data_IF_380433307145
#
_entry.id   IF_380433307145
#
_cell.length_a   1.000
_cell.length_b   1.000
_cell.length_c   1.000
_cell.angle_alpha   90.00
_cell.angle_beta   90.00
_cell.angle_gamma   90.00
#
_symmetry.space_group_name_H-M   'P 1'
#
loop_
_entity.id
_entity.type
_entity.pdbx_description
1 polymer ?
#
# COMPACT_ATOMS: atom_id res chain seq x y z
N UNK A 1 37.90 29.93 18.50
CA UNK A 1 36.60 29.38 17.91
C UNK A 1 36.38 28.36 17.22
N UNK A 2 36.06 27.02 17.93
CA UNK A 2 36.01 25.69 17.57
C UNK A 2 34.95 25.52 16.82
N UNK A 3 34.98 25.75 14.94
CA UNK A 3 33.68 24.62 14.24
C UNK A 3 33.53 23.30 14.62
N UNK A 4 33.20 22.42 14.91
CA UNK A 4 32.41 21.20 15.23
C UNK A 4 32.12 20.82 14.02
N UNK A 5 32.87 19.36 13.37
CA UNK A 5 32.15 19.05 11.95
C UNK A 5 31.18 18.92 11.93
N UNK A 6 30.70 18.79 10.96
CA UNK A 6 28.86 18.72 10.74
C UNK A 6 28.30 17.46 11.10
N UNK A 7 27.21 17.68 11.60
CA UNK A 7 25.77 16.90 11.60
C UNK A 7 25.65 15.98 10.59
N UNK A 8 25.58 14.67 11.27
CA UNK A 8 25.78 13.67 10.24
C UNK A 8 23.94 13.82 9.60
N UNK A 9 23.67 13.87 8.28
CA UNK A 9 22.65 13.58 7.98
C UNK A 9 21.91 12.37 8.07
N UNK A 10 21.74 11.78 9.18
CA UNK A 10 20.50 10.89 9.44
C UNK A 10 19.81 10.85 8.58
N UNK A 11 19.53 10.06 6.94
CA UNK A 11 18.59 10.05 6.23
C UNK A 11 17.33 9.81 7.00
N UNK A 12 16.34 10.79 7.26
CA UNK A 12 15.57 10.91 8.26
C UNK A 12 13.98 10.21 7.37
N UNK A 13 13.56 8.82 7.79
CA UNK A 13 13.11 8.20 6.57
C UNK A 13 11.80 8.95 5.77
N UNK A 14 11.39 9.15 4.65
CA UNK A 14 10.49 10.13 3.92
C UNK A 14 8.86 8.84 4.58
N UNK A 15 8.88 9.69 5.85
CA UNK A 15 7.44 8.95 6.09
C UNK A 15 6.53 9.70 5.13
N UNK A 16 6.41 10.60 4.71
CA UNK A 16 5.60 11.43 3.52
C UNK A 16 5.18 10.89 2.47
N UNK A 17 6.55 10.43 1.56
CA UNK A 17 6.29 9.18 0.28
C UNK A 17 5.72 7.89 0.66
N UNK A 18 6.33 7.22 2.02
CA UNK A 18 6.01 5.94 2.43
C UNK A 18 4.45 6.05 2.17
N UNK A 19 3.65 7.46 3.25
CA UNK A 19 2.71 7.02 3.48
C UNK A 19 1.30 7.27 2.52
N UNK A 20 2.05 8.12 1.14
CA UNK A 20 1.05 8.30 0.45
C UNK A 20 1.09 6.86 -0.79
N UNK A 21 1.95 6.07 -0.61
CA UNK A 21 2.24 4.72 -1.10
C UNK A 21 0.97 3.48 -1.05
N UNK A 22 0.46 3.75 0.53
CA UNK A 22 -1.03 3.51 1.02
C UNK A 22 -1.95 3.61 0.18
N UNK A 23 -2.04 4.93 -0.03
CA UNK A 23 -3.46 6.24 -0.54
C UNK A 23 -3.34 5.75 -1.30
N UNK A 24 -2.59 5.88 -2.45
CA UNK A 24 -2.11 5.04 -3.78
C UNK A 24 -1.96 3.45 -4.07
N UNK A 25 -2.60 3.04 -3.29
CA UNK A 25 -2.81 1.03 -3.08
C UNK A 25 -4.41 1.28 -3.11
N UNK A 26 -5.22 2.36 -3.08
CA UNK A 26 -7.06 2.66 -3.04
C UNK A 26 -7.09 2.49 -4.47
N UNK A 27 -6.82 2.98 -5.04
CA UNK A 27 -6.31 3.25 -6.81
C UNK A 27 -6.00 2.08 -7.67
N UNK A 28 -5.18 1.32 -7.02
CA UNK A 28 -4.81 -0.16 -7.06
C UNK A 28 -3.30 -0.13 -7.08
N UNK A 29 -2.21 -1.18 -7.63
CA UNK A 29 -1.35 -1.79 -7.17
C UNK A 29 0.29 -0.62 -8.14
N UNK A 30 -0.34 -0.40 -8.61
CA UNK A 30 0.53 0.79 -9.55
C UNK A 30 1.12 2.18 -8.89
N UNK A 31 0.46 2.46 -8.50
CA UNK A 31 1.25 3.69 -7.58
C UNK A 31 1.92 3.47 -7.14
N UNK A 32 1.33 2.14 -5.68
CA UNK A 32 2.69 2.23 -4.92
C UNK A 32 3.91 1.39 -5.49
N UNK A 33 3.99 0.20 -6.69
CA UNK A 33 4.84 0.59 -6.85
C UNK A 33 5.73 0.49 -8.28
N UNK A 34 5.52 1.56 -8.34
CA UNK A 34 5.99 3.09 -8.77
C UNK A 34 6.88 3.66 -7.94
N UNK A 35 6.29 4.00 -6.64
CA UNK A 35 7.14 4.46 -5.07
C UNK A 35 8.11 3.82 -4.69
N UNK A 36 8.24 2.29 -4.65
CA UNK A 36 8.47 1.39 -4.41
C UNK A 36 9.75 1.33 -5.26
N UNK A 37 9.85 1.41 -6.83
CA UNK A 37 10.93 1.26 -7.40
C UNK A 37 11.75 3.17 -7.69
N UNK A 38 11.17 3.77 -7.21
CA UNK A 38 11.94 5.27 -6.75
C UNK A 38 12.46 4.84 -5.73
N UNK A 39 11.76 4.28 -4.43
CA UNK A 39 12.95 4.59 -3.37
C UNK A 39 13.72 3.31 -2.91
N UNK A 40 13.53 2.21 -3.82
CA UNK A 40 14.56 1.04 -3.44
C UNK A 40 16.49 1.35 -3.07
N UNK A 41 16.18 2.77 -3.91
CA UNK A 41 17.60 3.02 -3.80
C UNK A 41 18.41 4.02 -3.00
N UNK A 42 17.14 4.53 -2.44
CA UNK A 42 17.82 5.98 -1.41
C UNK A 42 17.48 5.48 -0.22
N UNK A 43 16.13 4.74 -0.22
CA UNK A 43 15.26 4.85 1.05
C UNK A 43 14.86 3.61 1.60
N UNK A 44 15.66 2.95 1.93
CA UNK A 44 14.90 1.28 2.31
C UNK A 44 13.54 1.35 3.03
N UNK A 45 13.14 2.11 4.00
CA UNK A 45 12.32 1.42 5.01
C UNK A 45 11.05 2.12 3.98
N UNK A 46 11.00 3.51 3.33
CA UNK A 46 9.97 3.80 2.57
C UNK A 46 9.76 3.02 1.15
N UNK A 47 11.11 2.43 0.48
CA UNK A 47 10.40 1.41 -0.17
C UNK A 47 9.89 -0.05 -0.02
N UNK A 48 10.56 -0.70 1.14
CA UNK A 48 9.47 -1.47 2.10
C UNK A 48 8.11 -1.43 2.53
N UNK A 49 7.74 -0.27 2.87
CA UNK A 49 6.52 0.20 2.90
C UNK A 49 5.83 0.17 2.01
N UNK A 50 6.19 0.97 0.87
CA UNK A 50 5.77 1.18 -0.80
C UNK A 50 6.01 -0.42 -1.68
N UNK A 51 6.59 -1.63 -1.53
CA UNK A 51 6.43 -2.97 -1.28
C UNK A 51 4.85 -3.19 -0.34
N UNK A 52 5.10 -3.20 0.92
CA UNK A 52 3.72 -3.89 1.37
C UNK A 52 2.31 -3.31 0.90
N UNK A 53 2.35 -1.45 0.55
CA UNK A 53 1.40 -1.21 -0.24
C UNK A 53 0.89 -1.63 -1.40
N UNK A 54 1.69 -1.95 -2.17
CA UNK A 54 1.83 -2.98 -3.78
C UNK A 54 1.11 -4.20 -3.99
N UNK A 55 1.68 -4.91 -2.35
CA UNK A 55 1.03 -6.68 -2.06
C UNK A 55 -0.58 -6.63 -1.68
N UNK A 56 -0.93 -5.23 -0.96
CA UNK A 56 -1.69 -5.30 -0.45
C UNK A 56 -3.08 -4.87 -1.85
N UNK A 57 -2.34 -3.91 -2.30
CA UNK A 57 -3.13 -3.51 -4.07
C UNK A 57 -3.52 -4.14 -4.71
N UNK A 58 -2.43 -5.23 -4.65
CA UNK A 58 -2.76 -6.56 -5.68
C UNK A 58 -3.63 -7.74 -4.95
N UNK A 59 -3.63 -7.70 -3.67
CA UNK A 59 -4.98 -8.52 -3.04
C UNK A 59 -5.89 -7.95 -3.32
N UNK A 60 -6.22 -6.37 -3.22
CA UNK A 60 -7.63 -5.89 -3.56
C UNK A 60 -7.91 -5.75 -5.07
N UNK A 61 -6.89 -5.81 -6.04
CA UNK A 61 -7.87 -5.91 -7.21
C UNK A 61 -7.97 -7.14 -7.65
N UNK A 62 -7.30 -8.47 -6.99
CA UNK A 62 -7.91 -9.73 -7.29
C UNK A 62 -9.27 -10.12 -6.81
N UNK A 63 -9.04 -9.42 -5.16
CA UNK A 63 -10.60 -9.99 -4.38
C UNK A 63 -11.80 -8.79 -5.72
N UNK A 64 -11.00 -7.82 -6.13
CA UNK A 64 -12.31 -7.17 -7.12
C UNK A 64 -12.40 -7.71 -8.57
N UNK A 65 -11.66 -8.57 -9.10
CA UNK A 65 -11.52 -9.06 -10.16
C UNK A 65 -12.71 -10.41 -10.09
N UNK A 66 -12.26 -10.85 -9.01
CA UNK A 66 -13.24 -11.96 -8.49
C UNK A 66 -14.29 -11.80 -8.21
N UNK A 67 -14.98 -10.52 -7.78
CA UNK A 67 -16.34 -10.42 -7.92
C UNK A 67 -16.93 -10.25 -8.80
N UNK A 68 -16.44 -9.17 -9.82
CA UNK A 68 -16.66 -8.74 -11.26
C UNK A 68 -17.24 -10.02 -11.79
N UNK A 69 -15.81 -10.64 -11.42
CA UNK A 69 -16.46 -12.43 -12.61
C UNK A 69 -17.77 -13.16 -12.06
N UNK A 70 -18.05 -13.28 -10.57
CA UNK A 70 -19.00 -13.62 -9.73
C UNK A 70 -20.51 -12.33 -10.65
N UNK A 71 -20.21 -11.67 -10.58
CA UNK A 71 -20.98 -10.12 -11.22
C UNK A 71 -21.80 -10.43 -12.58
N UNK A 72 -20.71 -11.01 -13.43
CA UNK A 72 -20.44 -11.46 -14.86
C UNK A 72 -21.77 -12.35 -15.14
N UNK A 73 -20.74 -13.82 -14.54
CA UNK A 73 -20.55 -15.20 -15.18
C UNK A 73 -21.77 -16.12 -14.09
N UNK A 74 -22.14 -15.34 -12.94
CA UNK A 74 -23.42 -16.21 -12.23
C UNK A 74 -24.53 -15.16 -11.91
N UNK A 75 -25.56 -14.89 -13.25
CA UNK A 75 -26.45 -14.00 -12.93
C UNK A 75 -27.45 -14.28 -11.69
N UNK A 76 -27.69 -15.24 -11.35
CA UNK A 76 -28.13 -15.70 -10.24
C UNK A 76 -27.92 -14.75 -8.71
N UNK A 77 -26.81 -14.97 -8.65
CA UNK A 77 -26.02 -14.14 -8.00
C UNK A 77 -25.56 -12.35 -8.13
N UNK A 78 -25.51 -11.98 -9.31
CA UNK A 78 -24.99 -10.76 -9.48
C UNK A 78 -24.99 -9.80 -8.40
N UNK A 79 -25.99 -9.48 -7.84
CA UNK A 79 -26.87 -8.68 -6.46
C UNK A 79 -24.87 -8.57 -5.45
N UNK A 80 -24.69 -9.91 -5.52
CA UNK A 80 -23.61 -10.58 -4.26
C UNK A 80 -22.18 -9.99 -5.00
N UNK A 81 -22.23 -10.15 -6.54
CA UNK A 81 -20.90 -9.45 -6.88
C UNK A 81 -20.94 -8.12 -6.84
N UNK A 82 -21.73 -7.01 -7.08
CA UNK A 82 -21.66 -5.85 -6.67
C UNK A 82 -21.74 -5.27 -5.35
N UNK A 83 -21.95 -6.56 -4.28
CA UNK A 83 -22.10 -6.01 -3.20
C UNK A 83 -20.95 -6.36 -2.34
N UNK A 84 -19.97 -7.13 -3.23
CA UNK A 84 -18.75 -8.10 -3.11
C UNK A 84 -18.13 -6.88 -3.12
N UNK A 85 -17.74 -6.46 -4.36
CA UNK A 85 -17.25 -5.08 -5.07
C UNK A 85 -17.28 -4.10 -4.47
N UNK A 86 -18.49 -3.70 -3.56
CA UNK A 86 -18.41 -2.52 -2.46
C UNK A 86 -17.57 -2.96 -1.28
N UNK A 87 -17.89 -4.28 -0.83
CA UNK A 87 -16.99 -4.47 0.52
C UNK A 87 -15.84 -4.52 0.29
N UNK A 88 -15.50 -4.97 -0.59
CA UNK A 88 -13.66 -4.42 -0.89
C UNK A 88 -13.19 -3.04 -1.04
N UNK A 89 -13.96 -2.06 -1.42
CA UNK A 89 -13.64 -1.42 -1.73
C UNK A 89 -13.31 -0.14 -0.14
N UNK A 90 -14.49 -0.94 0.53
CA UNK A 90 -14.37 -0.21 2.04
C UNK A 90 -13.99 -0.65 2.53
N UNK A 91 -12.96 -2.29 2.87
CA UNK A 91 -12.29 -2.75 3.15
C UNK A 91 -10.96 -1.74 2.93
N UNK A 92 -10.48 -1.74 1.37
CA UNK A 92 -9.30 -1.19 0.99
C UNK A 92 -8.91 0.18 1.87
N UNK A 93 -9.70 0.91 1.50
CA UNK A 93 -10.11 2.16 1.92
C UNK A 93 -9.76 2.74 2.98
N UNK A 94 -10.50 1.63 4.36
CA UNK A 94 -10.19 1.63 5.75
C UNK A 94 -8.83 1.13 5.87
N UNK A 95 -8.39 0.30 5.69
CA UNK A 95 -7.38 -0.48 6.03
C UNK A 95 -5.91 0.55 5.42
N UNK A 96 -5.81 0.88 4.31
CA UNK A 96 -4.63 2.06 3.47
C UNK A 96 -4.85 3.02 4.56
N UNK A 97 -6.13 3.65 4.81
CA UNK A 97 -6.00 5.00 6.01
C UNK A 97 -5.58 4.14 7.10
N UNK A 98 -5.37 3.62 7.35
CA UNK A 98 -5.09 2.95 8.96
C UNK A 98 -3.66 2.86 8.95
N UNK A 99 -3.38 2.32 7.48
CA UNK A 99 -1.70 2.39 7.21
C UNK A 99 -1.21 3.77 7.14
N UNK A 100 -1.56 4.72 5.87
CA UNK A 100 -1.43 5.88 6.00
C UNK A 100 -0.87 6.76 7.74
N UNK A 101 -2.06 6.24 7.98
CA UNK A 101 -1.92 7.37 9.61
C UNK A 101 -0.80 6.71 10.64
N UNK A 102 -0.25 5.22 10.36
CA UNK A 102 0.30 4.17 11.12
C UNK A 102 1.97 5.35 10.33
N UNK A 103 2.15 5.16 9.35
CA UNK A 103 3.25 5.23 8.59
C UNK A 103 4.15 6.70 8.89
N UNK A 104 3.04 7.78 8.80
CA UNK A 104 2.81 8.82 9.10
C UNK A 104 3.49 9.54 10.23
N UNK A 105 3.50 8.31 11.53
CA UNK A 105 4.29 8.42 12.41
C UNK A 105 5.74 7.87 12.65
N UNK A 106 6.47 7.16 11.24
CA UNK A 106 7.26 6.75 11.66
C UNK A 106 7.27 5.16 12.17
N UNK A 107 6.09 4.67 11.77
CA UNK A 107 5.50 3.35 12.23
C UNK A 107 5.55 2.47 10.99
N UNK A 108 5.86 1.45 11.05
CA UNK A 108 5.52 0.57 9.92
C UNK A 108 4.55 -0.10 9.91
N UNK A 109 3.47 -0.08 8.61
CA UNK A 109 2.29 -0.83 8.39
C UNK A 109 2.28 -2.08 8.32
N UNK A 110 1.05 -2.82 9.05
CA UNK A 110 1.04 -4.33 9.13
C UNK A 110 -0.79 -4.38 8.33
N UNK A 111 -0.72 -5.11 7.52
CA UNK A 111 -2.17 -5.52 6.69
C UNK A 111 -2.86 -6.45 7.39
N UNK A 112 -3.63 -6.89 8.01
CA UNK A 112 -4.19 -8.47 8.29
C UNK A 112 -3.64 -9.21 6.89
N UNK A 113 -4.08 -8.93 5.87
CA UNK A 113 -4.19 -9.76 4.59
C UNK A 113 -3.20 -9.25 3.96
N UNK A 114 -2.47 -9.47 3.33
CA UNK A 114 -1.27 -9.50 1.89
C UNK A 114 -1.16 -10.77 1.20
N UNK A 115 -0.59 -10.33 0.22
CA UNK A 115 -0.20 -11.32 -0.76
C UNK A 115 1.56 -10.82 -0.98
N UNK A 116 2.65 -11.75 -0.59
CA UNK A 116 4.06 -11.10 -0.83
C UNK A 116 3.82 -11.62 -2.59
N UNK A 117 4.27 -10.79 -3.57
CA UNK A 117 4.52 -9.95 -4.63
C UNK A 117 5.98 -9.71 -4.82
N UNK A 118 6.54 -8.29 -4.25
CA UNK A 118 7.04 -7.20 -4.26
C UNK A 118 7.83 -7.92 -2.81
N UNK A 119 9.33 -8.18 -3.05
CA UNK A 119 10.20 -8.16 -1.57
C UNK A 119 10.26 -7.08 -0.75
N UNK A 120 9.82 -7.43 0.52
CA UNK A 120 9.84 -6.74 1.16
C UNK A 120 11.47 -6.66 2.14
N UNK A 121 12.25 -7.11 1.67
CA UNK A 121 13.79 -7.22 2.34
C UNK A 121 14.27 -5.91 2.11
#
# INVERSE_FOLDING_TARGET
MNHAPQDGIDDEPDTAVAALAHLGAILGPVIPWLVWLARRGDDRWAAREAATATNFGLLVLVAFMIATAVREFVPLVAFLGTLGQLAVLVVAVVLCYQAFRTVRRGLSATYPYDIKVVRTQ
#
